data_IF_166481105707
#
_entry.id   IF_166481105707
#
_cell.length_a   1.000
_cell.length_b   1.000
_cell.length_c   1.000
_cell.angle_alpha   90.00
_cell.angle_beta   90.00
_cell.angle_gamma   90.00
#
_symmetry.space_group_name_H-M   'P 1'
#
loop_
_entity.id
_entity.type
_entity.pdbx_description
1 polymer ?
#
# COMPACT_ATOMS: atom_id res chain seq x y z
N UNK A 1 -20.68 -2.74 18.20
CA UNK A 1 -19.46 -3.77 17.41
C UNK A 1 -18.27 -2.51 16.99
N UNK A 2 -18.72 -0.63 17.45
CA UNK A 2 -17.56 0.11 16.90
C UNK A 2 -16.62 0.68 17.61
N UNK A 3 -16.79 -0.45 18.95
CA UNK A 3 -15.47 0.66 20.34
C UNK A 3 -13.99 -0.29 20.10
N UNK A 4 -13.65 -1.30 19.06
CA UNK A 4 -12.15 -1.69 18.64
C UNK A 4 -11.09 -1.23 18.30
N UNK A 5 -11.97 -0.20 17.30
CA UNK A 5 -11.04 0.90 16.51
C UNK A 5 -9.86 2.17 16.98
N UNK A 6 -10.84 2.53 18.00
CA UNK A 6 -10.13 3.67 18.95
C UNK A 6 -8.99 2.63 20.22
N UNK A 7 -7.87 2.73 19.53
CA UNK A 7 -6.32 2.16 20.21
C UNK A 7 -6.09 3.36 20.73
N UNK A 8 -6.36 3.36 22.04
CA UNK A 8 -5.72 4.71 22.90
C UNK A 8 -4.71 4.86 22.64
N UNK A 9 -4.28 6.09 21.94
CA UNK A 9 -3.63 7.14 21.43
C UNK A 9 -2.78 7.55 23.32
N UNK A 10 -2.11 7.14 23.76
CA UNK A 10 -1.07 7.96 24.37
C UNK A 10 -0.13 8.52 23.31
N UNK A 11 0.00 10.00 23.53
CA UNK A 11 0.96 10.66 23.17
C UNK A 11 2.03 10.72 23.98
N UNK A 12 2.76 9.14 23.53
CA UNK A 12 3.95 9.44 24.08
C UNK A 12 5.07 10.16 22.75
N UNK A 13 4.70 10.99 22.24
CA UNK A 13 5.38 11.34 21.35
C UNK A 13 6.23 12.12 21.39
N UNK A 14 7.02 12.69 22.15
CA UNK A 14 7.86 14.04 22.18
C UNK A 14 9.33 12.82 22.71
N UNK A 15 9.11 11.45 23.40
CA UNK A 15 11.00 11.02 23.92
C UNK A 15 11.01 10.00 23.55
N UNK A 16 10.67 9.10 22.69
CA UNK A 16 11.55 8.12 22.01
C UNK A 16 11.68 7.96 20.57
N UNK A 17 13.04 8.19 20.44
CA UNK A 17 13.53 7.92 18.94
C UNK A 17 13.38 6.19 18.27
N UNK A 18 12.17 6.24 18.24
CA UNK A 18 11.40 4.81 17.33
C UNK A 18 12.01 4.83 16.09
N UNK A 19 12.95 3.66 16.02
CA UNK A 19 13.62 3.75 14.61
C UNK A 19 12.35 2.60 13.86
N UNK A 20 11.60 3.31 12.84
CA UNK A 20 10.76 2.68 12.37
C UNK A 20 11.19 1.47 11.26
N UNK A 21 12.54 1.96 10.79
CA UNK A 21 13.17 0.81 9.97
C UNK A 21 13.39 -0.39 10.90
N UNK A 22 13.79 -0.15 11.78
CA UNK A 22 13.97 -1.80 12.75
C UNK A 22 12.95 -2.17 13.35
N UNK A 23 11.77 -1.65 13.34
CA UNK A 23 10.40 -2.06 13.84
C UNK A 23 9.58 -2.18 12.76
N UNK A 24 10.28 -2.37 11.76
CA UNK A 24 9.80 -2.89 10.44
C UNK A 24 10.10 -4.61 9.98
N UNK A 25 11.49 -4.18 10.02
CA UNK A 25 12.46 -5.12 9.41
C UNK A 25 11.84 -6.10 10.78
N UNK A 26 12.09 -5.93 11.63
CA UNK A 26 12.32 -6.98 12.93
C UNK A 26 10.68 -7.76 12.83
N UNK A 27 9.16 -7.21 13.02
CA UNK A 27 8.25 -7.55 12.34
C UNK A 27 7.81 -8.16 11.15
N UNK A 28 8.86 -8.04 10.26
CA UNK A 28 8.19 -9.28 9.17
C UNK A 28 9.69 -9.62 8.75
N UNK A 29 10.55 -9.29 9.72
CA UNK A 29 11.86 -10.78 9.24
C UNK A 29 12.34 -10.69 8.27
N UNK A 30 12.52 -9.31 7.82
CA UNK A 30 13.17 -9.03 6.34
C UNK A 30 13.84 -7.47 6.72
N UNK A 31 14.70 -7.05 5.93
CA UNK A 31 15.07 -5.99 5.37
C UNK A 31 15.19 -5.35 3.92
N UNK A 32 14.03 -6.41 3.38
CA UNK A 32 14.05 -5.91 2.14
C UNK A 32 12.92 -4.85 1.93
N UNK A 33 13.43 -3.77 2.60
CA UNK A 33 12.21 -2.79 2.41
C UNK A 33 13.28 -1.72 2.15
N UNK A 34 11.98 -0.55 1.21
CA UNK A 34 12.89 0.53 0.91
C UNK A 34 11.26 1.92 1.30
N UNK A 35 11.85 2.77 2.07
CA UNK A 35 10.98 3.76 2.66
C UNK A 35 11.05 4.98 2.01
N UNK A 36 9.38 5.69 1.65
CA UNK A 36 9.14 6.59 0.92
C UNK A 36 8.11 7.49 1.81
N UNK A 37 8.47 8.85 1.33
CA UNK A 37 7.15 9.78 1.86
C UNK A 37 5.96 9.23 1.75
N UNK A 38 5.21 8.60 0.72
CA UNK A 38 3.96 7.73 0.60
C UNK A 38 4.17 6.85 0.23
N UNK A 39 2.97 5.89 0.12
CA UNK A 39 2.82 4.30 -0.47
C UNK A 39 2.88 4.62 -1.74
N UNK A 40 2.25 5.72 -2.60
CA UNK A 40 2.12 5.89 -3.64
C UNK A 40 3.53 6.30 -4.31
N UNK A 41 4.24 6.78 -4.05
CA UNK A 41 5.69 7.00 -4.11
C UNK A 41 6.12 5.63 -4.86
N UNK A 42 6.55 4.11 -3.64
CA UNK A 42 6.70 3.16 -4.31
C UNK A 42 5.49 2.49 -5.20
N UNK A 43 4.75 3.20 -5.42
CA UNK A 43 4.31 2.05 -6.62
C UNK A 43 4.45 3.34 -8.05
N UNK A 44 4.95 4.46 -7.67
CA UNK A 44 5.07 5.23 -8.97
C UNK A 44 6.52 4.49 -9.37
N UNK A 45 7.77 4.28 -8.14
CA UNK A 45 9.34 4.04 -8.60
C UNK A 45 9.48 2.45 -8.87
N UNK A 46 8.49 1.54 -8.31
CA UNK A 46 8.53 0.22 -9.38
C UNK A 46 7.87 0.04 -10.62
N UNK A 47 6.89 1.25 -10.78
CA UNK A 47 6.26 1.33 -12.27
C UNK A 47 7.35 1.71 -13.09
N UNK A 48 8.33 2.96 -12.61
CA UNK A 48 9.03 3.92 -13.28
C UNK A 48 10.11 2.60 -13.84
N UNK A 49 10.45 1.56 -12.92
CA UNK A 49 11.55 0.80 -13.24
C UNK A 49 10.48 -0.38 -14.13
N UNK A 50 9.27 -0.83 -13.96
CA UNK A 50 8.97 -2.10 -14.56
C UNK A 50 8.41 -1.96 -16.00
N UNK A 51 7.96 -0.70 -16.34
CA UNK A 51 7.81 -0.29 -17.42
C UNK A 51 8.87 0.11 -18.59
N UNK A 52 8.43 -0.57 -20.13
CA UNK A 52 9.42 -0.07 -21.04
C UNK A 52 8.71 0.39 -22.28
N UNK A 53 8.74 0.42 -23.19
CA UNK A 53 7.84 1.33 -24.19
C UNK A 53 7.30 -0.04 -24.77
N UNK A 54 7.27 -1.34 -25.26
CA UNK A 54 6.38 -2.24 -25.55
C UNK A 54 5.71 -2.69 -24.40
N UNK A 55 6.09 -3.13 -23.20
CA UNK A 55 5.41 -3.42 -22.04
C UNK A 55 5.20 -1.95 -21.14
N UNK A 56 3.80 -1.41 -21.60
CA UNK A 56 3.43 -0.45 -20.73
C UNK A 56 2.25 -0.72 -20.51
N UNK A 57 1.71 -1.83 -20.48
CA UNK A 57 0.49 -1.64 -19.54
C UNK A 57 0.02 -2.10 -18.43
N UNK A 58 -0.79 -1.86 -17.42
CA UNK A 58 -0.92 -2.15 -15.93
C UNK A 58 -2.37 -2.91 -15.95
N UNK A 59 -2.69 -4.31 -15.46
CA UNK A 59 -3.63 -4.70 -15.39
C UNK A 59 -4.24 -4.38 -14.22
N UNK A 60 -5.14 -3.71 -13.41
CA UNK A 60 -5.83 -3.37 -12.03
C UNK A 60 -7.41 -3.49 -12.42
N UNK A 61 -7.90 -3.70 -10.79
CA UNK A 61 -9.37 -3.57 -10.70
C UNK A 61 -9.76 -2.27 -10.07
N UNK A 62 -11.05 -1.68 -10.57
CA UNK A 62 -11.57 -0.29 -10.66
C UNK A 62 -11.60 -0.40 -8.96
N UNK A 63 -11.76 -1.52 -8.14
CA UNK A 63 -11.98 -1.50 -6.90
C UNK A 63 -10.00 -0.93 -6.24
N UNK A 64 -9.87 0.28 -6.22
CA UNK A 64 -9.02 1.03 -6.00
C UNK A 64 -9.05 2.28 -5.83
N UNK A 65 -8.11 2.90 -4.86
CA UNK A 65 -8.32 4.46 -4.62
C UNK A 65 -7.79 5.36 -5.93
N UNK A 66 -8.71 6.56 -6.09
CA UNK A 66 -8.12 7.28 -7.10
C UNK A 66 -6.87 7.81 -7.73
N UNK A 67 -6.34 7.95 -6.47
CA UNK A 67 -4.43 8.16 -5.96
C UNK A 67 -3.36 7.22 -6.67
N UNK A 68 -4.08 5.82 -6.81
CA UNK A 68 -3.50 4.64 -7.43
C UNK A 68 -3.42 4.84 -8.55
N UNK A 69 -4.58 5.24 -9.55
CA UNK A 69 -5.00 5.37 -10.48
C UNK A 69 -4.47 6.34 -11.13
N UNK A 70 -4.11 7.17 -11.28
CA UNK A 70 -3.45 8.65 -11.13
C UNK A 70 -1.77 8.36 -10.62
N UNK A 71 -1.72 7.51 -10.15
CA UNK A 71 0.12 7.38 -9.91
C UNK A 71 0.12 6.69 -11.39
N UNK A 72 -0.58 5.64 -11.65
CA UNK A 72 -0.44 5.12 -12.51
C UNK A 72 -0.33 5.43 -14.28
N UNK A 73 -0.72 6.10 -14.45
CA UNK A 73 -1.19 7.18 -15.49
C UNK A 73 0.02 8.32 -15.24
N UNK A 74 0.34 8.43 -14.18
CA UNK A 74 1.52 9.52 -14.19
C UNK A 74 3.39 8.85 -14.33
N UNK A 75 3.09 7.95 -14.22
CA UNK A 75 4.47 6.60 -14.52
C UNK A 75 4.21 6.22 -15.97
N UNK A 76 3.31 6.64 -16.68
CA UNK A 76 3.04 6.31 -18.19
C UNK A 76 2.97 5.16 -18.40
N UNK A 77 2.12 4.44 -17.94
CA UNK A 77 1.25 3.34 -18.19
C UNK A 77 -0.04 3.26 -18.66
N UNK A 78 -0.66 2.40 -19.57
CA UNK A 78 -1.85 2.41 -19.76
C UNK A 78 -2.52 1.85 -19.04
N UNK A 79 -3.73 1.85 -18.56
CA UNK A 79 -4.31 0.49 -17.57
C UNK A 79 -5.81 -0.24 -18.19
N UNK A 80 -5.42 -1.32 -18.10
CA UNK A 80 -6.28 -2.25 -17.68
C UNK A 80 -7.04 -2.73 -17.07
N UNK A 81 -8.45 -2.38 -17.21
CA UNK A 81 -9.67 -3.08 -15.79
C UNK A 81 -9.95 -4.37 -16.26
N UNK A 82 -10.07 -4.79 -14.91
CA UNK A 82 -10.46 -6.31 -14.61
C UNK A 82 -11.56 -6.37 -13.41
N UNK A 83 -12.56 -6.94 -14.08
CA UNK A 83 -13.44 -7.19 -12.76
C UNK A 83 -13.20 -7.80 -11.60
N UNK A 84 -13.92 -7.97 -10.42
CA UNK A 84 -13.46 -8.25 -9.44
C UNK A 84 -14.72 -9.32 -8.60
N UNK A 85 -13.86 -10.45 -8.75
CA UNK A 85 -15.12 -11.62 -8.04
C UNK A 85 -15.46 -10.87 -6.37
N UNK A 86 -16.56 -11.16 -6.57
CA UNK A 86 -17.57 -10.12 -5.27
C UNK A 86 -17.45 -10.78 -4.10
N UNK A 87 -16.69 -12.36 -4.00
CA UNK A 87 -16.44 -13.29 -2.82
C UNK A 87 -15.03 -12.66 -1.88
N UNK A 88 -14.33 -12.26 -2.93
CA UNK A 88 -12.89 -12.12 -2.30
C UNK A 88 -12.51 -10.55 -2.27
N UNK A 89 -13.38 -9.72 -2.94
CA UNK A 89 -12.75 -8.12 -3.79
C UNK A 89 -11.61 -7.77 -4.39
N UNK A 90 -11.17 -9.28 -4.83
CA UNK A 90 -10.28 -9.35 -5.70
C UNK A 90 -10.24 -9.46 -7.17
N UNK A 91 -9.32 -9.25 -7.98
CA UNK A 91 -9.60 -9.04 -9.24
C UNK A 91 -10.34 -10.58 -9.85
N UNK A 92 -10.58 -10.76 -10.29
CA UNK A 92 -11.66 -12.14 -10.55
C UNK A 92 -10.40 -12.59 -11.93
N UNK A 93 -9.98 -13.63 -11.76
CA UNK A 93 -8.91 -14.39 -12.15
C UNK A 93 -8.87 -15.10 -13.04
N UNK A 94 -10.46 -15.68 -13.84
CA UNK A 94 -11.05 -16.31 -15.12
C UNK A 94 -10.77 -15.35 -15.90
N UNK A 95 -11.31 -14.00 -15.38
CA UNK A 95 -11.34 -12.54 -16.90
C UNK A 95 -9.80 -11.67 -16.86
N UNK A 96 -8.97 -12.09 -15.70
CA UNK A 96 -7.50 -11.46 -16.18
C UNK A 96 -6.68 -12.28 -16.88
N UNK A 97 -6.58 -13.28 -17.43
CA UNK A 97 -6.06 -13.96 -18.43
C UNK A 97 -6.57 -13.47 -19.89
N UNK A 98 -7.84 -13.28 -19.55
CA UNK A 98 -8.45 -12.66 -21.62
C UNK A 98 -7.81 -10.98 -21.42
N UNK A 99 -7.21 -10.18 -20.55
CA UNK A 99 -6.71 -9.14 -20.49
C UNK A 99 -5.20 -8.95 -20.56
N UNK A 100 -4.77 -10.39 -20.36
CA UNK A 100 -2.80 -10.00 -20.37
C UNK A 100 -2.80 -10.06 -22.29
N UNK A 101 -1.89 -9.54 -22.50
CA UNK A 101 -1.53 -9.01 -23.95
C UNK A 101 0.07 -9.26 -23.74
N UNK A 102 1.04 -9.15 -24.67
CA UNK A 102 2.25 -9.12 -25.08
C UNK A 102 2.99 -8.10 -24.23
N UNK A 103 1.70 -6.63 -24.38
CA UNK A 103 2.38 -5.37 -23.74
C UNK A 103 2.21 -5.31 -22.02
N UNK A 104 1.62 -6.55 -21.42
CA UNK A 104 1.43 -6.29 -20.29
C UNK A 104 2.43 -6.28 -19.16
N UNK A 105 3.38 -5.32 -18.38
CA UNK A 105 4.23 -4.86 -17.46
C UNK A 105 4.19 -5.56 -16.40
N UNK A 106 2.64 -5.25 -16.19
CA UNK A 106 2.52 -5.61 -14.70
C UNK A 106 0.93 -5.61 -14.27
N UNK A 107 0.59 -6.51 -13.10
CA UNK A 107 -0.67 -6.96 -12.56
C UNK A 107 -0.34 -6.13 -11.12
N UNK A 108 -1.47 -5.23 -10.52
CA UNK A 108 -1.67 -4.50 -9.48
C UNK A 108 -2.41 -4.92 -8.41
N UNK A 109 -2.64 -5.52 -7.45
CA UNK A 109 -3.37 -6.28 -6.68
C UNK A 109 -3.63 -5.61 -5.07
N UNK A 110 -5.05 -4.69 -5.32
CA UNK A 110 -5.29 -4.04 -4.22
C UNK A 110 -6.32 -4.46 -3.01
N UNK A 111 -5.35 -5.28 -1.95
CA UNK A 111 -5.88 -5.90 -1.01
C UNK A 111 -6.87 -4.94 0.23
N UNK A 112 -8.03 -4.93 -0.01
CA UNK A 112 -9.43 -4.36 0.95
C UNK A 112 -9.01 -5.15 1.80
N UNK A 113 -9.46 -6.67 1.64
CA UNK A 113 -9.79 -7.44 2.66
C UNK A 113 -8.95 -8.35 2.96
N UNK A 114 -8.62 -8.60 4.18
CA UNK A 114 -7.96 -10.17 4.44
C UNK A 114 -8.19 -11.29 4.22
N UNK A 115 -8.02 -12.69 3.50
CA UNK A 115 -8.87 -13.82 3.21
C UNK A 115 -7.42 -14.70 3.07
N UNK A 116 -7.82 -16.00 4.02
CA UNK A 116 -6.70 -16.94 3.53
C UNK A 116 -6.32 -17.62 2.21
N UNK A 117 -7.94 -17.66 1.03
CA UNK A 117 -8.04 -17.97 -0.11
C UNK A 117 -7.16 -16.95 -1.09
N UNK A 118 -6.99 -15.88 -0.53
CA UNK A 118 -6.14 -14.54 -1.34
C UNK A 118 -4.25 -15.30 -1.80
N UNK A 119 -3.96 -15.72 -0.70
CA UNK A 119 -2.49 -16.31 -0.73
C UNK A 119 -2.13 -17.86 -1.86
N UNK A 120 -3.48 -18.55 -1.91
CA UNK A 120 -3.20 -19.45 -2.91
C UNK A 120 -3.30 -19.14 -4.15
N UNK A 121 -4.50 -17.61 -4.37
CA UNK A 121 -4.41 -17.16 -5.71
C UNK A 121 -3.29 -16.75 -5.83
N UNK A 122 -2.59 -15.81 -5.57
CA UNK A 122 -1.10 -14.99 -5.42
C UNK A 122 -0.23 -15.93 -5.91
N UNK A 123 0.08 -16.94 -4.99
CA UNK A 123 1.03 -17.72 -5.53
C UNK A 123 0.48 -18.85 -6.58
N UNK A 124 -0.33 -18.98 -7.06
CA UNK A 124 -0.68 -19.46 -8.49
C UNK A 124 -0.50 -18.36 -9.43
N UNK A 125 -1.23 -17.22 -9.62
CA UNK A 125 -0.91 -16.17 -10.03
C UNK A 125 0.81 -15.78 -10.33
N UNK A 126 1.65 -16.31 -9.27
CA UNK A 126 2.92 -15.70 -9.93
C UNK A 126 3.71 -16.82 -10.38
N UNK A 127 3.56 -18.12 -10.61
CA UNK A 127 4.00 -19.39 -10.60
C UNK A 127 3.34 -19.64 -12.33
N UNK A 128 1.98 -18.96 -12.58
CA UNK A 128 1.45 -18.92 -14.24
C UNK A 128 2.16 -18.18 -14.66
N UNK A 129 2.72 -16.95 -14.74
CA UNK A 129 2.73 -15.44 -14.87
C UNK A 129 4.11 -15.43 -14.53
N UNK A 130 5.20 -15.89 -14.70
CA UNK A 130 6.66 -15.12 -14.13
C UNK A 130 7.15 -14.46 -15.12
N UNK A 131 7.16 -14.32 -16.24
CA UNK A 131 7.14 -12.88 -16.76
C UNK A 131 6.71 -11.03 -16.56
N UNK A 132 5.21 -12.08 -15.75
CA UNK A 132 4.72 -10.38 -15.55
C UNK A 132 4.96 -9.95 -14.14
N UNK A 133 5.24 -8.64 -14.06
CA UNK A 133 5.49 -8.14 -12.70
C UNK A 133 4.40 -8.09 -11.64
N UNK A 134 3.98 -8.27 -10.40
CA UNK A 134 2.94 -8.90 -9.63
C UNK A 134 3.11 -7.91 -8.59
N UNK A 135 2.35 -6.74 -8.23
CA UNK A 135 2.52 -5.47 -7.33
C UNK A 135 1.49 -5.73 -6.49
N UNK A 136 1.21 -5.74 -5.22
CA UNK A 136 0.43 -5.69 -4.13
C UNK A 136 0.35 -4.45 -3.73
N UNK A 137 -0.87 -3.89 -3.69
CA UNK A 137 -1.03 -2.87 -2.69
C UNK A 137 -1.86 -3.45 -1.34
N UNK A 138 -0.86 -2.93 -0.04
CA UNK A 138 -1.22 -2.92 1.05
C UNK A 138 -1.29 -2.12 2.09
N UNK A 139 -1.71 -1.11 1.53
CA UNK A 139 -2.09 0.49 2.02
C UNK A 139 -2.93 0.14 2.88
N UNK A 140 -3.93 -0.73 3.33
CA UNK A 140 -4.64 -0.79 4.83
C UNK A 140 -4.45 -2.29 5.65
N UNK A 141 -3.15 -3.14 4.88
CA UNK A 141 -3.07 -4.30 5.42
C UNK A 141 -1.80 -4.84 5.94
N UNK A 142 -1.03 -3.41 6.90
CA UNK A 142 -0.06 -3.59 7.55
C UNK A 142 -0.04 -4.42 8.65
N UNK A 143 0.88 -5.53 8.81
CA UNK A 143 0.76 -6.52 10.02
C UNK A 143 -0.32 -7.23 10.19
N UNK A 144 -1.14 -7.81 8.81
CA UNK A 144 -1.90 -8.72 8.97
C UNK A 144 -1.39 -10.26 8.93
N UNK A 145 -1.65 -10.69 9.60
CA UNK A 145 -1.67 -12.45 9.63
C UNK A 145 -2.92 -13.17 9.81
N UNK A 146 -2.60 -14.53 8.85
CA UNK A 146 -3.58 -15.51 9.01
C UNK A 146 -3.88 -16.03 10.36
N UNK A 147 -4.15 -17.31 10.26
CA UNK A 147 -4.60 -18.35 12.21
C UNK A 147 -3.75 -18.85 11.91
N UNK A 148 -2.25 -18.97 11.03
CA UNK A 148 -1.33 -19.64 11.64
C UNK A 148 -0.21 -18.33 12.22
N UNK A 149 -0.34 -17.39 12.18
CA UNK A 149 0.21 -16.15 12.47
C UNK A 149 1.28 -15.83 11.59
N UNK A 150 1.33 -16.20 10.43
CA UNK A 150 1.79 -16.43 9.08
C UNK A 150 1.26 -15.01 8.53
N UNK A 151 2.43 -13.86 8.22
CA UNK A 151 1.50 -12.57 7.01
C UNK A 151 1.01 -13.11 5.88
N UNK A 152 -0.18 -12.31 5.53
CA UNK A 152 -1.07 -12.86 4.64
C UNK A 152 -0.42 -11.80 3.47
N UNK A 153 0.44 -11.54 3.53
CA UNK A 153 1.56 -10.38 2.17
C UNK A 153 2.45 -10.74 2.46
N UNK A 154 3.57 -10.06 1.08
CA UNK A 154 4.59 -10.14 0.71
C UNK A 154 4.68 -11.71 -0.48
N UNK A 155 3.67 -11.80 -1.00
CA UNK A 155 3.64 -13.15 -1.91
C UNK A 155 4.21 -12.72 -3.67
N UNK A 156 3.78 -11.19 -3.73
CA UNK A 156 4.21 -10.87 -4.86
C UNK A 156 5.99 -10.03 -5.57
N UNK A 157 6.29 -9.72 -6.11
CA UNK A 157 7.52 -9.23 -6.68
C UNK A 157 7.90 -7.99 -5.84
N UNK A 158 6.13 -7.18 -5.75
CA UNK A 158 6.54 -5.77 -4.73
C UNK A 158 5.40 -5.68 -3.93
N UNK A 159 5.34 -5.70 -2.37
CA UNK A 159 4.98 -4.93 -1.75
C UNK A 159 4.67 -3.68 -1.41
N UNK A 160 3.56 -2.61 -1.55
CA UNK A 160 3.99 -1.54 -1.14
C UNK A 160 3.11 -0.97 0.22
N UNK A 161 3.13 -0.80 1.23
CA UNK A 161 2.43 0.26 2.74
C UNK A 161 2.43 1.71 2.55
N UNK A 162 1.42 2.01 3.38
CA UNK A 162 0.87 3.90 3.43
C UNK A 162 0.87 4.01 4.80
N UNK A 163 1.78 4.69 5.40
CA UNK A 163 1.64 4.76 6.76
C UNK A 163 1.09 6.32 7.39
N UNK A 164 0.39 6.88 5.67
CA UNK A 164 -0.80 8.12 6.30
C UNK A 164 -1.73 8.24 7.59
N UNK A 165 -2.09 9.00 8.50
CA UNK A 165 -2.65 8.70 9.49
C UNK A 165 -4.33 8.27 9.79
N UNK A 166 -4.63 7.80 8.45
CA UNK A 166 -5.96 7.02 8.36
C UNK A 166 -5.48 5.52 8.19
N UNK A 167 -4.49 5.13 8.30
CA UNK A 167 -3.75 3.78 8.56
C UNK A 167 -4.39 3.50 9.26
N UNK A 168 -4.48 1.40 9.41
CA UNK A 168 -4.31 0.66 10.71
C UNK A 168 -2.69 1.14 11.47
N UNK A 169 -1.80 1.17 10.65
CA UNK A 169 -0.56 1.10 11.11
C UNK A 169 -0.27 2.89 10.61
N UNK A 170 0.29 3.81 11.23
CA UNK A 170 0.48 5.08 10.99
C UNK A 170 1.90 5.70 11.47
N UNK A 171 2.24 6.25 10.74
CA UNK A 171 3.58 7.46 11.14
C UNK A 171 3.09 9.24 10.87
N UNK A 172 1.74 9.47 10.37
CA UNK A 172 1.38 10.58 10.13
C UNK A 172 1.57 10.16 8.78
N UNK A 173 2.51 10.31 8.03
CA UNK A 173 2.88 10.11 6.55
C UNK A 173 4.39 9.34 6.20
N UNK A 174 4.27 9.02 5.15
CA UNK A 174 5.18 7.35 5.20
C UNK A 174 4.36 6.52 3.85
N UNK A 175 5.48 5.85 3.57
CA UNK A 175 5.51 4.56 3.01
C UNK A 175 6.52 3.77 3.01
N UNK A 176 6.63 2.59 3.08
CA UNK A 176 7.27 1.15 2.71
C UNK A 176 7.30 0.41 1.44
N UNK A 177 7.92 0.15 0.75
CA UNK A 177 8.24 -1.04 -0.37
C UNK A 177 9.44 -2.17 -0.17
N UNK A 178 8.21 -3.59 -0.10
CA UNK A 178 9.00 -4.42 -0.18
C UNK A 178 9.33 -5.01 -1.25
N UNK A 179 10.28 -5.26 -1.39
CA UNK A 179 11.48 -6.07 -2.93
C UNK A 179 11.78 -7.63 -2.57
N UNK A 180 10.86 -8.38 -3.36
CA UNK A 180 11.11 -9.70 -2.91
C UNK A 180 12.67 -10.05 -3.76
N UNK A 181 13.04 -9.45 -4.62
CA UNK A 181 14.34 -10.01 -5.47
C UNK A 181 15.31 -8.94 -5.24
N UNK A 182 16.59 -9.49 -4.45
CA UNK A 182 17.65 -8.46 -3.82
C UNK A 182 18.21 -7.86 -4.89
N UNK A 183 18.34 -8.22 -5.88
CA UNK A 183 19.17 -7.34 -7.05
C UNK A 183 18.23 -6.25 -7.72
N UNK A 184 16.89 -6.25 -7.33
CA UNK A 184 16.18 -5.18 -8.22
C UNK A 184 15.89 -4.36 -6.78
N UNK A 185 16.05 -4.93 -5.72
CA UNK A 185 15.78 -4.07 -4.16
C UNK A 185 17.34 -2.89 -4.34
N UNK A 186 18.48 -3.45 -4.85
CA UNK A 186 19.93 -2.67 -4.45
C UNK A 186 19.42 -1.39 -6.06
N UNK A 187 18.96 -1.73 -6.99
CA UNK A 187 18.93 -1.08 -7.94
C UNK A 187 17.65 0.00 -7.43
N UNK A 188 16.76 -0.52 -6.83
CA UNK A 188 15.69 0.67 -6.58
C UNK A 188 16.19 1.67 -5.28
N UNK A 189 17.19 1.46 -4.36
CA UNK A 189 17.84 1.86 -3.69
C UNK A 189 18.59 2.79 -4.20
N UNK A 190 19.71 2.89 -5.01
CA UNK A 190 20.50 3.65 -5.63
C UNK A 190 19.56 4.55 -6.51
N UNK A 191 18.67 4.50 -6.98
CA UNK A 191 17.09 5.37 -7.38
C UNK A 191 16.47 6.33 -6.32
N UNK A 192 16.60 5.66 -5.20
CA UNK A 192 15.45 5.88 -4.12
C UNK A 192 16.44 7.75 -3.63
N UNK A 193 17.42 8.15 -4.11
CA UNK A 193 17.76 9.41 -3.93
C UNK A 193 17.46 10.27 -4.54
N UNK A 194 16.63 10.25 -5.29
CA UNK A 194 16.08 10.94 -6.68
C UNK A 194 14.76 11.11 -6.05
N UNK A 195 14.34 10.81 -4.66
CA UNK A 195 12.74 11.14 -4.59
C UNK A 195 13.08 12.06 -3.18
N UNK A 196 12.21 13.35 -3.40
CA UNK A 196 12.43 14.34 -2.62
C UNK A 196 11.48 13.76 -1.01
N UNK A 197 11.76 14.61 -0.01
CA UNK A 197 11.66 14.25 1.09
C UNK A 197 10.68 14.77 1.51
N UNK A 198 10.07 14.93 2.55
CA UNK A 198 8.87 16.19 2.70
C UNK A 198 9.57 17.30 3.44
N UNK A 199 9.08 18.69 2.93
CA UNK A 199 9.60 19.67 3.54
C UNK A 199 8.65 19.67 5.19
N UNK A 200 9.70 20.61 6.05
CA UNK A 200 9.08 21.01 7.56
C UNK A 200 7.71 21.54 7.47
N UNK A 201 7.12 22.59 6.50
CA UNK A 201 6.11 23.14 6.28
C UNK A 201 5.06 21.81 5.83
N UNK A 202 5.11 21.19 4.86
CA UNK A 202 4.00 19.90 4.87
C UNK A 202 3.52 19.01 6.13
N UNK A 203 4.66 19.03 6.80
CA UNK A 203 4.82 17.96 8.08
C UNK A 203 3.89 18.89 8.88
N UNK A 204 4.28 20.31 8.92
CA UNK A 204 3.60 20.82 10.40
C UNK A 204 2.24 21.02 9.51
N UNK A 205 1.66 21.15 8.16
CA UNK A 205 0.68 21.11 7.86
C UNK A 205 -0.53 20.08 8.42
N UNK A 206 0.33 19.13 8.10
CA UNK A 206 -0.60 17.30 8.21
C UNK A 206 -0.64 17.20 9.72
N UNK A 207 0.32 17.81 10.27
CA UNK A 207 0.43 17.52 11.65
C UNK A 207 -1.18 18.39 12.45
N UNK A 208 -1.09 19.73 12.28
CA UNK A 208 -2.14 20.31 12.74
C UNK A 208 -3.91 20.10 12.43
N UNK A 209 -3.65 19.62 10.62
CA UNK A 209 -4.60 18.24 9.70
C UNK A 209 -5.25 17.28 11.10
N UNK A 210 -4.16 16.91 11.40
CA UNK A 210 -4.51 15.22 12.11
C UNK A 210 -4.82 16.20 13.70
N UNK A 211 -4.41 17.42 14.40
CA UNK A 211 -5.04 17.07 15.30
C UNK A 211 -6.42 18.28 15.41
N UNK A 212 -6.63 18.78 14.17
CA UNK A 212 -8.17 18.94 14.00
C UNK A 212 -9.19 17.86 13.54
N UNK A 213 -8.54 17.00 13.02
CA UNK A 213 -9.78 15.59 12.69
C UNK A 213 -9.95 14.81 14.30
N UNK A 214 -8.74 15.00 14.68
CA UNK A 214 -8.85 14.26 16.22
C UNK A 214 -9.83 14.75 17.10
N UNK A 215 -9.54 16.16 17.32
CA UNK A 215 -10.75 16.79 18.10
C UNK A 215 -12.39 17.05 17.37
N UNK A 216 -12.55 16.72 16.02
CA UNK A 216 -13.73 16.71 15.92
C UNK A 216 -14.19 15.15 15.68
N UNK A 217 -13.13 14.13 15.59
CA UNK A 217 -13.86 12.65 15.79
C UNK A 217 -13.93 12.48 17.24
N UNK A 218 -13.99 13.54 18.34
CA UNK A 218 -14.18 12.79 19.53
C UNK A 218 -15.60 12.78 20.00
N UNK A 219 -15.62 11.47 20.37
CA UNK A 219 -17.48 11.50 20.48
C UNK A 219 -18.26 12.25 21.12
N UNK A 220 -17.37 13.18 22.54
CA UNK A 220 -18.19 14.10 23.62
C UNK A 220 -18.28 15.52 22.15
N UNK A 221 -17.35 15.79 21.59
CA UNK A 221 -17.11 17.43 20.75
C UNK A 221 -18.32 17.03 19.70
N UNK A 222 -18.53 15.56 18.79
CA UNK A 222 -19.30 14.98 17.35
C UNK A 222 -20.57 15.30 18.37
N UNK A 223 -20.76 15.03 19.25
CA UNK A 223 -22.81 14.67 19.82
C UNK A 223 -22.37 16.11 20.74
N UNK A 224 -21.72 17.23 20.87
CA UNK A 224 -22.30 18.45 21.13
C UNK A 224 -22.70 19.38 20.33
N UNK A 225 -21.76 19.27 19.20
CA UNK A 225 -21.69 20.36 17.96
C UNK A 225 -22.08 20.11 16.51
N UNK A 226 -21.51 18.67 16.16
CA UNK A 226 -21.92 17.59 14.95
C UNK A 226 -23.60 17.02 14.81
N UNK A 227 -23.68 16.02 15.90
CA UNK A 227 -25.27 15.81 15.78
C UNK A 227 -26.40 16.10 15.90
N UNK A 228 -26.40 17.42 16.28
CA UNK A 228 -27.32 18.52 15.83
C UNK A 228 -27.43 19.41 14.38
N UNK A 229 -26.26 19.08 13.86
CA UNK A 229 -26.23 19.53 12.34
C UNK A 229 -26.55 18.74 11.19
N UNK A 230 -26.24 17.49 11.41
CA UNK A 230 -27.24 16.01 10.53
C UNK A 230 -28.07 15.97 10.83
#
# INVERSE_FOLDING_TARGET
MINRFFIKFKINFFFKNINIKKVISNYYKSNNFIYYSYGRACLFHVLKKELTQEKNEVITSPLTLPAIIETIKLAGAKIKYVDIDINTGLPNFANLKSKISFRTSSILITHLYSDKKKLKQMSSLKKKYKKITIIEDLAINFGIKNSQKKFTSLNADYSFFSFNFMKNFHTILGGALYVKNEKKLKDLRLKQSTFTSFDKITIIKTLLKCSIIKIFSNKYFFRAFLFYII
#
